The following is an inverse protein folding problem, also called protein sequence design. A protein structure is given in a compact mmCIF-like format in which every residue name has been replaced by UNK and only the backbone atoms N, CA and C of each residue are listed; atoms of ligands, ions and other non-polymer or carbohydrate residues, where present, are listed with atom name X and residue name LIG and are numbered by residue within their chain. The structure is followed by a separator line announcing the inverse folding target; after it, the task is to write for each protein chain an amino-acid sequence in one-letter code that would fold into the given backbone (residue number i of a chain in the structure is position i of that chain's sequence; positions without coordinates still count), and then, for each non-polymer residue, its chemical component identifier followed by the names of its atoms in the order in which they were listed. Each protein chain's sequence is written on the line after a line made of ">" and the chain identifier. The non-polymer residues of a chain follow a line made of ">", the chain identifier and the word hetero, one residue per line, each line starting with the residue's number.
data_IF_962409265673
#
_entry.id   IF_962409265673
#
_cell.length_a   1.000
_cell.length_b   1.000
_cell.length_c   1.000
_cell.angle_alpha   90.00
_cell.angle_beta   90.00
_cell.angle_gamma   90.00
#
_symmetry.space_group_name_H-M   'P 1'
#
loop_
_entity.id
_entity.type
_entity.pdbx_description
1 polymer ?
#
# COMPACT_ATOMS: atom_id res chain seq x y z
N UNK A 1 -54.42 13.06 -6.65
CA UNK A 1 -53.58 11.78 -6.73
C UNK A 1 -52.28 11.95 -6.93
N UNK A 2 -51.02 12.18 -6.18
CA UNK A 2 -49.95 12.97 -6.78
C UNK A 2 -48.55 11.48 -6.77
N UNK A 3 -48.73 10.78 -7.47
CA UNK A 3 -47.42 9.58 -7.47
C UNK A 3 -46.20 10.37 -7.37
N UNK A 4 -45.52 9.95 -6.01
CA UNK A 4 -44.28 10.61 -5.81
C UNK A 4 -43.42 9.33 -5.81
N UNK A 5 -43.37 9.06 -6.98
CA UNK A 5 -42.35 7.42 -7.10
C UNK A 5 -40.84 8.30 -6.83
N UNK A 6 -40.02 8.25 -5.89
CA UNK A 6 -38.44 8.83 -5.53
C UNK A 6 -37.77 8.07 -6.20
N UNK A 7 -38.05 8.15 -7.60
CA UNK A 7 -36.51 7.24 -8.05
C UNK A 7 -35.18 7.91 -8.05
N UNK A 8 -34.72 7.45 -7.11
CA UNK A 8 -33.01 8.20 -6.83
C UNK A 8 -32.87 7.81 -7.81
N UNK A 9 -32.54 9.38 -8.98
CA UNK A 9 -31.80 8.69 -10.23
C UNK A 9 -30.21 9.10 -9.48
N UNK A 10 -29.38 8.65 -10.27
CA UNK A 10 -27.78 8.39 -9.78
C UNK A 10 -27.22 9.58 -10.78
N UNK A 11 -27.03 10.85 -10.02
CA UNK A 11 -26.47 12.02 -11.00
C UNK A 11 -25.06 11.93 -11.50
N UNK A 12 -24.54 10.92 -10.49
CA UNK A 12 -22.83 11.03 -11.03
C UNK A 12 -22.87 9.75 -12.51
N UNK A 13 -24.06 8.77 -12.28
CA UNK A 13 -23.25 8.26 -14.02
C UNK A 13 -24.72 9.51 -14.98
N UNK A 14 -25.21 10.36 -15.00
CA UNK A 14 -24.98 11.49 -15.48
C UNK A 14 -24.37 12.82 -16.33
N UNK A 15 -23.21 12.93 -15.36
CA UNK A 15 -22.38 14.29 -15.04
C UNK A 15 -21.47 13.67 -15.58
N UNK A 16 -20.65 12.60 -16.29
CA UNK A 16 -19.94 12.40 -17.37
C UNK A 16 -18.28 12.31 -15.95
N UNK A 17 -18.54 12.54 -15.05
CA UNK A 17 -17.90 11.80 -13.75
C UNK A 17 -17.44 10.73 -13.66
N UNK A 18 -16.33 10.29 -13.37
CA UNK A 18 -15.31 9.17 -13.55
C UNK A 18 -15.36 9.22 -12.24
N UNK A 19 -15.84 7.64 -11.38
CA UNK A 19 -15.09 7.12 -10.24
C UNK A 19 -14.31 6.43 -10.19
N UNK A 20 -12.88 6.79 -9.57
CA UNK A 20 -11.73 5.40 -9.10
C UNK A 20 -11.68 5.52 -7.44
N UNK A 21 -12.15 4.23 -7.65
CA UNK A 21 -12.21 3.39 -6.32
C UNK A 21 -10.58 2.68 -5.73
N UNK A 22 -9.52 3.23 -5.01
CA UNK A 22 -8.76 2.68 -4.40
C UNK A 22 -8.51 1.41 -3.76
N UNK A 23 -9.54 0.59 -3.42
CA UNK A 23 -10.01 -0.57 -2.89
C UNK A 23 -9.55 -1.31 -4.08
N UNK A 24 -10.27 -1.19 -5.48
CA UNK A 24 -10.18 -1.84 -6.50
C UNK A 24 -8.66 -2.34 -6.49
N UNK A 25 -7.77 -1.47 -5.95
CA UNK A 25 -6.12 -1.06 -6.20
C UNK A 25 -5.72 -2.11 -4.97
N UNK A 26 -6.37 -2.63 -4.35
CA UNK A 26 -5.70 -3.29 -2.99
C UNK A 26 -4.66 -4.46 -3.53
N UNK A 27 -3.71 -4.22 -2.98
CA UNK A 27 -2.66 -5.76 -2.90
C UNK A 27 -3.26 -6.75 -3.10
N UNK A 28 -2.87 -8.06 -3.31
CA UNK A 28 -3.43 -9.55 -3.20
C UNK A 28 -1.70 -10.04 -2.60
N UNK A 29 -1.02 -8.99 -2.61
CA UNK A 29 0.52 -9.98 -2.10
C UNK A 29 0.54 -9.85 -0.81
N UNK A 30 0.66 -11.22 -0.04
CA UNK A 30 1.11 -11.40 1.51
C UNK A 30 1.87 -10.43 1.85
N UNK A 31 2.08 -9.66 3.08
CA UNK A 31 3.07 -9.36 3.43
C UNK A 31 3.88 -9.81 5.04
N UNK A 32 4.93 -10.10 4.65
CA UNK A 32 5.76 -11.18 5.54
C UNK A 32 6.33 -10.29 6.35
N UNK A 33 6.71 -10.57 7.71
CA UNK A 33 7.48 -9.56 8.78
C UNK A 33 8.99 -10.42 9.21
N UNK A 34 10.39 -9.71 9.22
CA UNK A 34 11.44 -10.19 9.33
C UNK A 34 11.63 -9.67 10.37
N UNK A 35 11.81 -10.06 11.65
CA UNK A 35 12.53 -8.66 12.89
C UNK A 35 13.82 -9.56 12.97
N UNK A 36 14.66 -8.52 13.13
CA UNK A 36 16.25 -8.79 13.64
C UNK A 36 16.16 -8.67 15.30
N UNK A 37 15.47 -8.51 15.96
CA UNK A 37 15.41 -8.71 17.10
C UNK A 37 15.36 -9.75 17.79
N UNK A 38 14.67 -10.58 17.03
CA UNK A 38 14.64 -12.56 17.45
C UNK A 38 15.96 -12.83 17.07
N UNK A 39 16.86 -12.63 16.43
CA UNK A 39 18.08 -12.75 16.65
C UNK A 39 19.12 -11.97 17.58
N UNK A 40 18.94 -10.66 18.40
CA UNK A 40 19.61 -10.19 19.16
C UNK A 40 19.86 -10.72 20.20
N UNK A 41 21.40 -10.77 20.97
CA UNK A 41 21.55 -11.27 22.27
C UNK A 41 21.23 -10.30 23.39
N UNK A 42 20.45 -10.46 24.28
CA UNK A 42 19.62 -9.59 25.53
C UNK A 42 19.05 -8.37 24.56
N UNK A 43 18.51 -9.12 23.41
CA UNK A 43 17.70 -7.45 22.54
C UNK A 43 18.71 -6.11 22.34
N UNK A 44 19.81 -6.35 22.56
CA UNK A 44 20.65 -5.40 22.33
C UNK A 44 22.35 -5.48 21.43
N UNK A 45 22.23 -6.50 21.06
CA UNK A 45 23.55 -6.58 20.04
C UNK A 45 23.44 -8.25 19.24
N UNK A 46 24.02 -7.71 17.89
CA UNK A 46 23.28 -8.81 17.24
C UNK A 46 25.01 -9.61 17.02
N UNK A 47 25.23 -11.18 17.92
CA UNK A 47 26.35 -11.78 17.16
C UNK A 47 26.36 -12.39 16.03
N UNK A 48 27.70 -11.82 15.13
CA UNK A 48 27.66 -12.47 13.77
C UNK A 48 27.46 -13.76 13.57
N UNK A 49 28.26 -14.85 14.17
CA UNK A 49 28.35 -16.24 14.20
C UNK A 49 26.95 -16.98 14.57
N UNK A 50 26.70 -16.13 15.94
CA UNK A 50 24.98 -16.55 16.09
C UNK A 50 23.63 -16.53 15.20
N UNK A 51 23.86 -15.21 14.47
CA UNK A 51 23.15 -14.73 13.41
C UNK A 51 23.09 -15.38 12.11
N UNK A 52 24.44 -16.22 11.51
CA UNK A 52 24.50 -16.54 10.33
C UNK A 52 24.23 -18.07 10.37
N UNK A 53 24.44 -18.39 11.83
CA UNK A 53 24.00 -19.91 12.19
C UNK A 53 22.29 -19.60 12.06
N UNK A 54 21.69 -19.62 12.33
CA UNK A 54 20.39 -19.01 12.82
C UNK A 54 20.01 -18.83 11.39
N UNK A 55 20.42 -17.94 10.20
CA UNK A 55 20.19 -17.73 9.09
C UNK A 55 20.22 -18.98 8.02
N UNK A 56 21.02 -19.92 8.48
CA UNK A 56 21.31 -21.46 7.50
C UNK A 56 20.24 -22.34 8.39
N UNK A 57 19.84 -21.94 9.62
CA UNK A 57 19.04 -23.21 10.01
C UNK A 57 17.17 -22.63 9.66
N UNK A 58 17.43 -21.79 9.54
CA UNK A 58 15.46 -21.29 8.98
C UNK A 58 15.16 -21.36 7.71
N UNK A 59 14.11 -21.86 7.74
CA UNK A 59 13.42 -22.35 6.56
C UNK A 59 12.66 -20.67 6.17
N UNK A 60 13.13 -20.65 4.66
CA UNK A 60 13.07 -19.63 4.25
C UNK A 60 11.60 -20.00 3.02
N UNK A 61 11.47 -20.57 2.78
CA UNK A 61 9.87 -21.43 2.18
C UNK A 61 8.80 -20.61 2.55
N UNK A 62 9.14 -20.00 4.15
CA UNK A 62 8.07 -18.96 4.61
C UNK A 62 7.83 -17.82 3.93
N UNK A 63 8.34 -17.24 3.46
CA UNK A 63 8.42 -16.25 2.80
C UNK A 63 8.40 -16.48 1.08
N UNK A 64 7.89 -17.66 0.74
CA UNK A 64 7.66 -17.53 -0.48
C UNK A 64 6.90 -16.77 -1.39
N UNK A 65 6.85 -15.96 -2.31
CA UNK A 65 5.54 -15.27 -3.10
C UNK A 65 5.09 -14.15 -2.05
N UNK A 66 5.84 -13.64 -1.53
CA UNK A 66 5.41 -12.55 -0.57
C UNK A 66 6.37 -11.39 -0.49
N UNK A 67 5.63 -10.29 -0.14
CA UNK A 67 6.41 -9.11 0.35
C UNK A 67 7.24 -9.16 1.86
N UNK A 68 8.41 -9.14 2.05
CA UNK A 68 8.94 -9.24 2.88
C UNK A 68 9.72 -7.88 3.85
N UNK A 69 9.17 -7.72 5.18
CA UNK A 69 9.35 -6.36 5.65
C UNK A 69 10.66 -6.89 6.30
N UNK A 70 12.24 -6.20 6.47
CA UNK A 70 12.65 -6.39 7.01
C UNK A 70 13.34 -5.28 7.91
N UNK A 71 13.06 -5.31 9.53
CA UNK A 71 13.19 -4.42 10.02
C UNK A 71 13.80 -4.95 11.68
N UNK A 72 14.41 -3.69 12.73
CA UNK A 72 13.99 -4.37 13.98
C UNK A 72 13.57 -3.36 14.75
N UNK A 73 12.32 -4.67 15.62
CA UNK A 73 11.47 -3.66 16.55
C UNK A 73 11.92 -2.88 18.15
N UNK A 74 13.30 -3.33 18.17
CA UNK A 74 13.89 -2.69 19.60
C UNK A 74 15.16 -1.26 19.25
N UNK A 75 15.16 -0.79 20.04
CA UNK A 75 16.41 0.21 19.92
C UNK A 75 17.63 -0.53 19.93
N UNK A 76 18.25 -0.83 18.79
CA UNK A 76 19.70 -1.98 19.27
C UNK A 76 20.47 -1.68 17.97
N UNK A 77 21.45 -1.14 18.29
CA UNK A 77 22.76 -0.99 16.93
C UNK A 77 22.61 -2.59 16.03
N UNK A 78 22.25 -2.23 14.79
CA UNK A 78 22.09 -3.46 13.98
C UNK A 78 23.10 -2.85 13.19
N UNK A 79 24.01 -3.97 12.44
CA UNK A 79 25.08 -3.37 11.80
C UNK A 79 24.68 -4.06 10.41
N UNK A 80 24.41 -2.87 9.06
CA UNK A 80 23.78 -2.70 7.59
C UNK A 80 24.14 -4.26 6.91
N UNK A 81 25.15 -4.84 7.21
CA UNK A 81 25.06 -6.24 7.15
C UNK A 81 24.36 -7.15 7.04
N UNK A 82 23.82 -6.91 8.20
CA UNK A 82 22.81 -7.46 9.34
C UNK A 82 21.27 -7.82 7.89
N UNK A 83 21.51 -6.61 7.66
CA UNK A 83 19.83 -6.83 6.44
C UNK A 83 20.36 -6.99 4.94
N UNK A 84 21.48 -7.13 4.64
CA UNK A 84 21.76 -7.14 3.44
C UNK A 84 21.78 -8.71 3.05
N UNK A 85 22.53 -9.16 4.38
CA UNK A 85 22.44 -10.58 4.16
C UNK A 85 21.20 -11.73 4.37
N UNK A 86 20.47 -10.91 5.18
CA UNK A 86 18.75 -11.86 5.27
C UNK A 86 18.21 -10.98 3.46
N UNK A 87 18.50 -9.79 3.33
CA UNK A 87 17.84 -9.64 1.64
C UNK A 87 18.55 -10.73 0.54
N UNK A 88 20.03 -10.95 1.06
CA UNK A 88 20.42 -11.74 -0.23
C UNK A 88 19.43 -13.46 0.28
N UNK A 89 19.48 -13.49 1.32
CA UNK A 89 18.39 -14.81 1.90
C UNK A 89 17.09 -14.85 1.20
N UNK A 90 16.68 -13.80 1.03
CA UNK A 90 14.86 -14.03 0.42
C UNK A 90 15.38 -13.76 -0.95
N UNK A 91 16.51 -13.62 -1.55
CA UNK A 91 16.60 -13.77 -3.40
C UNK A 91 16.24 -14.57 -3.76
N UNK A 92 15.34 -14.98 -4.72
CA UNK A 92 14.86 -15.90 -5.37
C UNK A 92 13.78 -16.63 -4.83
N UNK A 93 13.28 -15.95 -3.44
CA UNK A 93 12.15 -16.68 -2.58
C UNK A 93 11.25 -15.99 -2.04
N UNK A 94 11.07 -14.75 -1.68
CA UNK A 94 10.54 -13.77 -1.96
C UNK A 94 10.40 -13.08 -2.97
N UNK A 95 8.94 -12.48 -2.74
CA UNK A 95 8.49 -11.58 -4.18
C UNK A 95 9.29 -10.48 -4.55
N UNK A 96 9.11 -9.77 -3.31
CA UNK A 96 9.74 -8.21 -2.85
C UNK A 96 10.58 -8.32 -1.87
N UNK A 97 11.43 -7.59 -1.53
CA UNK A 97 11.87 -7.25 -0.18
C UNK A 97 12.01 -5.83 -0.01
N UNK A 98 11.47 -5.51 0.82
CA UNK A 98 12.12 -3.71 1.93
C UNK A 98 12.40 -3.55 3.43
N UNK A 99 13.07 -2.64 3.46
CA UNK A 99 13.77 -2.14 4.53
C UNK A 99 12.65 -1.10 5.29
N UNK A 100 11.81 -1.63 6.37
CA UNK A 100 11.15 -1.11 6.65
C UNK A 100 9.63 -1.92 7.55
N UNK A 101 8.77 -1.13 8.45
CA UNK A 101 7.55 -1.22 8.88
C UNK A 101 6.57 -2.19 7.88
N UNK A 102 5.82 -2.84 8.32
CA UNK A 102 4.74 -3.19 7.38
C UNK A 102 3.88 -2.28 6.28
N UNK A 103 3.41 -0.70 7.35
CA UNK A 103 2.84 0.25 6.27
C UNK A 103 3.85 0.63 5.52
N UNK A 104 5.18 0.57 5.76
CA UNK A 104 5.78 1.03 4.33
C UNK A 104 6.09 -0.07 3.44
N UNK A 105 5.98 -1.34 3.86
CA UNK A 105 5.78 -2.58 2.71
C UNK A 105 4.53 -2.24 2.06
N UNK A 106 3.49 -1.90 2.46
CA UNK A 106 1.68 -1.82 2.22
C UNK A 106 1.93 -0.74 1.09
N UNK A 107 2.78 0.54 1.72
CA UNK A 107 2.88 1.03 0.78
C UNK A 107 3.98 0.83 -1.12
N UNK A 108 4.52 0.20 -0.77
CA UNK A 108 5.10 -0.07 -2.11
C UNK A 108 4.42 -1.22 -2.49
N UNK A 109 3.65 -1.95 -2.05
CA UNK A 109 2.59 -2.66 -2.79
C UNK A 109 1.85 -1.81 -3.37
N UNK A 110 1.09 -0.29 -2.84
CA UNK A 110 0.17 0.20 -3.29
C UNK A 110 0.95 0.49 -4.50
N UNK A 111 1.94 0.89 -4.50
CA UNK A 111 3.05 1.92 -5.36
C UNK A 111 2.92 0.65 -6.66
N UNK A 112 2.92 0.12 -6.88
CA UNK A 112 3.23 -0.88 -7.63
C UNK A 112 2.09 -1.44 -8.53
N UNK A 113 0.78 -0.95 -7.90
CA UNK A 113 -0.47 -1.20 -8.55
C UNK A 113 -0.48 -0.11 -9.13
N UNK A 114 -1.05 1.21 -8.20
CA UNK A 114 -1.04 1.81 -8.91
C UNK A 114 -0.11 2.90 -10.44
N UNK A 115 1.09 2.36 -10.21
CA UNK A 115 1.95 2.43 -11.78
C UNK A 115 1.47 1.67 -12.81
N UNK A 116 0.30 0.62 -12.54
CA UNK A 116 -0.21 -0.20 -13.77
C UNK A 116 -1.40 0.75 -14.27
N UNK A 117 -1.55 1.79 -13.30
CA UNK A 117 -3.36 2.83 -13.99
C UNK A 117 -2.91 3.08 -15.40
N UNK A 118 -3.92 3.03 -16.40
CA UNK A 118 -3.80 3.50 -17.18
C UNK A 118 -4.06 5.26 -17.05
N UNK A 119 -3.27 6.14 -17.16
CA UNK A 119 -4.01 7.42 -16.56
C UNK A 119 -4.16 8.62 -17.97
N UNK A 120 -3.98 7.88 -19.07
CA UNK A 120 -4.27 8.57 -20.29
C UNK A 120 -6.02 8.07 -20.58
N UNK A 121 -6.58 7.21 -20.40
CA UNK A 121 -8.27 6.96 -19.93
C UNK A 121 -8.66 8.15 -19.25
N UNK A 122 -7.98 8.98 -18.51
CA UNK A 122 -8.53 9.77 -17.92
C UNK A 122 -8.69 10.96 -18.18
N UNK A 123 -7.90 11.21 -18.93
CA UNK A 123 -7.73 12.73 -19.59
C UNK A 123 -8.57 13.16 -19.87
N UNK A 124 -8.64 14.56 -19.53
CA UNK A 124 -9.80 15.79 -19.59
C UNK A 124 -11.20 15.24 -18.56
N UNK A 125 -11.21 14.39 -18.18
CA UNK A 125 -12.19 14.14 -17.37
C UNK A 125 -12.25 14.83 -16.04
N UNK A 126 -13.39 14.52 -15.06
CA UNK A 126 -13.66 15.29 -13.94
C UNK A 126 -13.44 13.47 -13.28
N UNK A 127 -12.43 13.56 -12.19
CA UNK A 127 -12.33 12.02 -11.42
C UNK A 127 -12.88 12.54 -9.75
N UNK A 128 -13.42 11.35 -9.41
CA UNK A 128 -14.10 11.53 -7.86
C UNK A 128 -13.02 10.25 -7.15
N UNK A 129 -11.50 10.71 -6.58
CA UNK A 129 -11.68 9.37 -5.37
C UNK A 129 -12.35 9.28 -4.61
N UNK A 130 -12.04 7.51 -4.74
CA UNK A 130 -13.06 6.73 -3.08
C UNK A 130 -11.63 5.67 -2.51
N UNK A 131 -12.49 5.70 -1.49
CA UNK A 131 -11.46 3.92 -0.59
C UNK A 131 -11.80 4.26 0.58
N UNK A 132 -13.16 4.66 1.00
CA UNK A 132 -13.34 4.20 2.54
C UNK A 132 -14.26 3.21 2.92
N UNK A 133 -14.34 2.43 2.07
CA UNK A 133 -14.82 1.11 2.09
C UNK A 133 -14.60 0.49 3.40
N UNK A 134 -14.31 -1.00 2.96
CA UNK A 134 -14.20 -1.98 3.70
C UNK A 134 -12.81 -2.38 3.87
N UNK A 135 -12.10 -1.85 3.19
CA UNK A 135 -10.41 -2.20 3.45
C UNK A 135 -9.56 -0.98 3.56
N UNK A 136 -9.18 -0.84 4.34
CA UNK A 136 -8.26 -0.05 4.51
C UNK A 136 -7.04 0.62 3.93
N UNK A 137 -7.45 1.82 2.88
CA UNK A 137 -6.35 2.31 1.96
C UNK A 137 -5.59 3.13 3.08
N UNK A 138 -4.25 3.10 2.38
CA UNK A 138 -3.56 4.15 3.61
C UNK A 138 -3.00 5.34 2.71
N UNK A 139 -2.92 6.85 3.17
CA UNK A 139 -2.78 7.73 3.18
C UNK A 139 -2.33 7.86 1.68
N UNK A 140 -0.82 7.48 1.87
CA UNK A 140 -0.07 6.83 0.63
C UNK A 140 -0.72 6.67 -0.47
N UNK A 141 -1.52 5.96 -0.88
CA UNK A 141 -2.01 5.92 -2.00
C UNK A 141 -3.16 7.00 -2.90
N UNK A 142 -3.45 7.75 -1.64
CA UNK A 142 -4.74 8.92 -2.07
C UNK A 142 -3.52 9.94 -2.59
N UNK A 143 -1.86 9.78 -1.92
CA UNK A 143 -0.91 11.60 -2.28
C UNK A 143 -0.59 10.50 -3.72
N UNK A 144 -0.38 9.44 -3.99
CA UNK A 144 0.44 9.04 -5.46
C UNK A 144 -0.75 9.15 -6.32
N UNK A 145 -2.11 8.64 -6.18
CA UNK A 145 -2.69 8.60 -7.42
C UNK A 145 -3.17 10.15 -8.01
N UNK A 146 -3.42 10.67 -6.52
CA UNK A 146 -3.00 12.45 -6.78
C UNK A 146 -2.06 12.96 -7.89
N UNK A 147 -0.95 12.56 -7.17
CA UNK A 147 0.17 12.71 -8.17
C UNK A 147 0.36 12.16 -9.41
N UNK A 148 -0.72 10.89 -9.99
CA UNK A 148 -0.70 10.58 -11.50
C UNK A 148 -1.60 11.24 -12.03
N UNK A 149 -2.64 11.48 -11.45
CA UNK A 149 -3.93 11.76 -12.25
C UNK A 149 -4.07 13.46 -12.34
N UNK A 150 -3.23 14.14 -11.08
CA UNK A 150 -3.63 15.68 -11.53
C UNK A 150 -2.86 16.26 -12.99
N UNK A 151 -2.09 15.53 -13.05
CA UNK A 151 -1.67 16.39 -14.63
C UNK A 151 -2.50 15.63 -15.75
N UNK A 152 -3.37 15.13 -15.98
CA UNK A 152 -3.50 14.83 -17.06
C UNK A 152 -5.38 15.26 -17.04
N UNK A 153 -5.98 14.98 -15.73
CA UNK A 153 -7.59 15.69 -15.82
C UNK A 153 -7.84 16.40 -15.65
N UNK A 154 -9.38 17.20 -16.10
CA UNK A 154 -9.63 18.29 -15.38
C UNK A 154 -10.44 18.57 -14.68
N UNK A 155 -10.65 17.88 -13.65
CA UNK A 155 -10.65 18.13 -12.82
C UNK A 155 -10.85 17.00 -11.41
N UNK A 156 -10.43 16.91 -10.29
CA UNK A 156 -10.00 15.94 -9.16
C UNK A 156 -10.53 16.14 -8.11
N UNK A 157 -11.41 15.19 -7.33
CA UNK A 157 -12.22 15.38 -6.11
C UNK A 157 -11.87 14.39 -5.73
N UNK A 158 -12.15 14.51 -4.26
CA UNK A 158 -12.68 13.54 -3.17
C UNK A 158 -13.62 13.13 -2.99
N UNK A 159 -14.83 11.82 -2.85
CA UNK A 159 -15.53 11.90 -2.48
C UNK A 159 -15.19 10.15 -1.92
N UNK A 160 -16.44 10.75 -0.56
CA UNK A 160 -16.32 9.55 0.29
C UNK A 160 -18.16 9.49 1.09
N UNK A 161 -18.76 8.60 0.66
CA UNK A 161 -20.38 8.32 1.00
C UNK A 161 -20.78 8.72 2.43
N UNK A 162 -19.63 8.84 3.47
CA UNK A 162 -20.19 8.87 4.49
C UNK A 162 -19.96 10.32 5.41
N UNK A 163 -19.51 11.19 4.39
CA UNK A 163 -19.41 12.79 4.19
C UNK A 163 -20.13 13.45 3.17
N UNK A 164 -21.53 13.50 2.58
CA UNK A 164 -22.39 13.53 2.30
C UNK A 164 -22.91 15.62 2.24
N UNK A 165 -22.22 16.09 2.77
CA UNK A 165 -22.85 17.52 3.38
C UNK A 165 -22.10 18.31 3.19
N UNK A 166 -20.41 18.24 3.23
CA UNK A 166 -19.95 19.26 3.19
C UNK A 166 -17.99 19.72 2.12
N UNK A 167 -17.84 18.22 1.62
CA UNK A 167 -16.24 17.57 1.32
C UNK A 167 -16.68 17.90 0.26
N UNK A 168 -17.05 18.73 -0.83
CA UNK A 168 -16.61 18.96 -2.22
C UNK A 168 -15.96 20.31 -2.72
N UNK A 169 -14.40 19.60 -1.65
CA UNK A 169 -13.32 20.88 -1.80
C UNK A 169 -12.98 20.53 -3.58
N UNK A 170 -12.84 22.23 -4.01
CA UNK A 170 -12.43 21.81 -5.48
C UNK A 170 -10.81 22.23 -5.13
N UNK A 171 -10.05 21.40 -5.70
CA UNK A 171 -8.53 21.31 -5.57
C UNK A 171 -8.06 22.11 -6.77
#
# INVERSE_FOLDING_TARGET
>A
MKDNSGIIVNRVAKSGILTLNLEDFYPQTEIALFDVKDYLFMEMILKEKDFRKALKELDWSVYADKMVAIFCSVDAIVPVWAYMLVATKLDGVAKNVVFGTQELAKSFLFQETLQQIDVEAYRDKMVVIKGCGKKEVPPFAYVEITRLLKPVVKKLMYGCLLYTSDAADDW
#
